data_IF_784597591223
#
_entry.id   IF_784597591223
#
_cell.length_a   1.000
_cell.length_b   1.000
_cell.length_c   1.000
_cell.angle_alpha   90.00
_cell.angle_beta   90.00
_cell.angle_gamma   90.00
#
_symmetry.space_group_name_H-M   'P 1'
#
loop_
_entity.id
_entity.type
_entity.pdbx_description
1 polymer ?
#
# COMPACT_ATOMS: atom_id res chain seq x y z
N UNK A 1 -24.43 18.08 23.44
CA UNK A 1 -24.65 16.98 22.88
C UNK A 1 -23.64 15.70 22.43
N UNK A 2 -22.69 15.12 23.81
CA UNK A 2 -21.94 14.98 23.73
C UNK A 2 -20.79 13.97 23.50
N UNK A 3 -19.49 14.22 23.48
CA UNK A 3 -18.99 13.48 22.93
C UNK A 3 -18.53 11.24 23.44
N UNK A 4 -19.41 11.41 24.81
CA UNK A 4 -19.61 10.37 25.10
C UNK A 4 -20.69 9.52 23.83
N UNK A 5 -21.72 10.25 23.41
CA UNK A 5 -22.47 9.27 22.41
C UNK A 5 -21.60 8.84 21.17
N UNK A 6 -20.83 10.05 20.66
CA UNK A 6 -20.24 9.66 19.36
C UNK A 6 -19.12 8.58 19.91
N UNK A 7 -18.77 8.61 20.89
CA UNK A 7 -17.42 7.57 21.49
C UNK A 7 -18.41 5.91 21.35
N UNK A 8 -19.99 6.01 21.82
CA UNK A 8 -20.51 4.92 22.11
C UNK A 8 -21.00 4.37 20.43
N UNK A 9 -21.78 5.46 19.46
CA UNK A 9 -22.59 5.52 18.74
C UNK A 9 -21.23 4.83 17.69
N UNK A 10 -20.24 5.29 17.33
CA UNK A 10 -19.03 5.24 16.47
C UNK A 10 -18.07 4.11 17.04
N UNK A 11 -17.42 4.62 17.97
CA UNK A 11 -16.33 3.64 17.97
C UNK A 11 -16.60 2.46 18.91
N UNK A 12 -17.32 2.28 19.37
CA UNK A 12 -17.84 1.05 20.28
C UNK A 12 -18.10 -0.08 18.98
N UNK A 13 -18.93 0.35 17.71
CA UNK A 13 -19.04 -0.35 16.70
C UNK A 13 -17.53 -1.08 15.99
N UNK A 14 -16.53 0.02 15.46
CA UNK A 14 -15.66 -0.38 14.65
C UNK A 14 -15.17 -1.44 16.23
N UNK A 15 -15.03 -0.82 17.41
CA UNK A 15 -13.86 -1.54 18.08
C UNK A 15 -14.57 -3.18 18.45
N UNK A 16 -15.52 -3.23 18.30
CA UNK A 16 -16.34 -4.73 18.47
C UNK A 16 -16.54 -5.53 16.81
N UNK A 17 -16.28 -4.89 15.84
CA UNK A 17 -16.32 -5.72 14.33
C UNK A 17 -14.59 -5.63 14.81
N UNK A 18 -13.82 -4.96 14.67
CA UNK A 18 -11.93 -5.37 14.76
C UNK A 18 -11.70 -6.38 15.97
N UNK A 19 -12.44 -6.07 17.14
CA UNK A 19 -12.11 -7.14 18.34
C UNK A 19 -12.83 -8.74 17.72
N UNK A 20 -13.72 -8.99 16.77
CA UNK A 20 -14.59 -10.23 16.03
C UNK A 20 -13.34 -10.36 14.95
N UNK A 21 -13.01 -10.17 14.34
CA UNK A 21 -11.87 -10.16 13.21
C UNK A 21 -10.69 -10.87 14.07
N UNK A 22 -10.02 -10.32 15.38
CA UNK A 22 -9.13 -10.76 16.01
C UNK A 22 -9.33 -11.98 16.55
N UNK A 23 -10.37 -12.06 16.97
CA UNK A 23 -11.07 -13.40 17.90
C UNK A 23 -11.14 -14.31 17.05
N UNK A 24 -11.63 -14.34 15.41
CA UNK A 24 -11.68 -15.37 14.86
C UNK A 24 -10.22 -15.62 13.88
N UNK A 25 -9.38 -14.82 13.93
CA UNK A 25 -7.93 -15.20 13.81
C UNK A 25 -6.98 -15.49 15.02
N UNK A 26 -7.52 -16.15 15.91
CA UNK A 26 -6.79 -16.61 17.04
C UNK A 26 -7.31 -17.94 16.81
N UNK A 27 -8.44 -18.08 16.75
CA UNK A 27 -9.38 -19.93 16.45
C UNK A 27 -9.09 -20.44 15.09
N UNK A 28 -9.20 -19.24 13.95
CA UNK A 28 -9.16 -20.12 12.53
C UNK A 28 -8.04 -19.12 11.38
N UNK A 29 -7.52 -19.61 10.97
CA UNK A 29 -6.13 -19.27 10.14
C UNK A 29 -6.77 -18.46 8.99
N UNK A 30 -7.18 -17.64 8.89
CA UNK A 30 -8.05 -16.54 8.06
C UNK A 30 -7.15 -16.01 7.16
N UNK A 31 -7.28 -16.02 5.89
CA UNK A 31 -5.70 -15.51 5.41
C UNK A 31 -6.70 -14.01 4.52
N UNK A 32 -5.67 -13.21 5.41
CA UNK A 32 -6.29 -11.77 4.87
C UNK A 32 -5.76 -11.19 3.74
N UNK A 33 -4.66 -11.97 3.23
CA UNK A 33 -4.77 -11.50 1.21
C UNK A 33 -5.83 -11.84 0.74
N UNK A 34 -6.84 -13.27 0.82
CA UNK A 34 -7.82 -13.29 0.23
C UNK A 34 -8.82 -12.16 0.15
N UNK A 35 -9.32 -12.28 1.77
CA UNK A 35 -10.21 -10.87 2.04
C UNK A 35 -9.69 -9.80 1.62
N UNK A 36 -8.48 -8.81 1.55
CA UNK A 36 -8.31 -7.76 0.99
C UNK A 36 -8.59 -7.86 -0.48
N UNK A 37 -8.29 -9.26 -1.27
CA UNK A 37 -8.04 -8.81 -2.47
C UNK A 37 -9.65 -8.75 -3.22
N UNK A 38 -11.00 -9.05 -1.77
CA UNK A 38 -12.27 -9.10 -2.08
C UNK A 38 -12.67 -7.43 -2.05
N UNK A 39 -12.08 -7.43 -0.94
CA UNK A 39 -12.51 -5.76 0.06
C UNK A 39 -11.92 -4.98 -1.36
N UNK A 40 -10.73 -5.01 -2.17
CA UNK A 40 -10.39 -4.19 -3.27
C UNK A 40 -10.94 -4.07 -4.36
N UNK A 41 -11.33 -5.19 -5.14
CA UNK A 41 -11.63 -5.87 -6.28
C UNK A 41 -13.09 -5.74 -6.44
N UNK A 42 -13.89 -5.74 -5.37
CA UNK A 42 -15.36 -6.08 -5.80
C UNK A 42 -15.94 -4.64 -4.63
N UNK A 43 -15.51 -4.79 -3.86
CA UNK A 43 -16.53 -4.25 -2.70
C UNK A 43 -16.05 -2.86 -2.67
N UNK A 44 -14.83 -2.37 -2.65
CA UNK A 44 -14.76 -0.91 -2.60
C UNK A 44 -14.73 -0.29 -4.18
N UNK A 45 -14.44 -1.11 -5.62
CA UNK A 45 -15.00 -0.12 -6.80
C UNK A 45 -16.90 -0.19 -6.83
N UNK A 46 -17.33 -1.08 -6.00
CA UNK A 46 -18.78 -0.97 -5.53
C UNK A 46 -19.02 0.57 -4.35
N UNK A 47 -18.51 0.21 -3.57
CA UNK A 47 -18.25 1.85 -2.60
C UNK A 47 -18.18 2.89 -3.58
N UNK A 48 -16.97 3.13 -4.56
CA UNK A 48 -16.60 4.22 -5.32
C UNK A 48 -17.96 4.86 -5.75
N UNK A 49 -18.31 3.52 -6.28
CA UNK A 49 -19.22 3.81 -7.29
C UNK A 49 -20.85 4.35 -7.29
N UNK A 50 -21.02 3.58 -5.56
CA UNK A 50 -21.90 4.06 -4.64
C UNK A 50 -22.13 6.01 -4.25
N UNK A 51 -20.75 6.49 -3.82
CA UNK A 51 -20.05 7.51 -3.29
C UNK A 51 -19.79 8.60 -3.72
N UNK A 52 -19.09 7.94 -4.74
CA UNK A 52 -18.35 8.89 -5.55
C UNK A 52 -19.13 10.27 -6.26
N UNK A 53 -20.40 9.28 -6.91
CA UNK A 53 -21.72 10.04 -7.79
C UNK A 53 -22.14 11.47 -6.52
N UNK A 54 -22.21 11.28 -5.55
CA UNK A 54 -22.76 12.35 -4.62
C UNK A 54 -21.55 12.81 -3.78
N UNK A 55 -20.35 12.80 -4.33
CA UNK A 55 -19.18 13.38 -3.00
C UNK A 55 -19.47 15.02 -4.26
N UNK A 56 -19.64 15.91 -3.27
CA UNK A 56 -18.96 17.04 -3.28
C UNK A 56 -17.43 17.08 -3.53
N UNK A 57 -17.25 16.72 -5.03
CA UNK A 57 -15.65 16.80 -5.08
C UNK A 57 -15.58 18.22 -6.08
N UNK A 58 -15.18 19.30 -5.40
CA UNK A 58 -14.87 20.71 -5.91
C UNK A 58 -13.44 20.48 -6.76
N UNK A 59 -13.62 21.07 -7.87
CA UNK A 59 -12.24 20.97 -8.69
C UNK A 59 -11.31 20.90 -8.46
N UNK A 60 -10.62 22.11 -7.03
CA UNK A 60 -9.98 22.56 -6.62
C UNK A 60 -9.93 21.38 -5.56
N UNK A 61 -10.26 20.39 -4.88
CA UNK A 61 -9.82 19.01 -4.50
C UNK A 61 -8.93 18.40 -5.72
N UNK A 62 -9.21 18.46 -7.05
CA UNK A 62 -8.40 17.76 -7.40
C UNK A 62 -7.09 17.78 -7.63
N UNK A 63 -6.80 19.41 -8.11
CA UNK A 63 -6.15 20.02 -8.42
C UNK A 63 -4.82 19.88 -6.81
N UNK A 64 -5.35 19.94 -5.66
CA UNK A 64 -4.60 20.13 -4.59
C UNK A 64 -4.13 18.56 -4.62
N UNK A 65 -5.02 17.54 -4.84
CA UNK A 65 -4.88 15.79 -4.82
C UNK A 65 -3.34 15.78 -5.55
N UNK A 66 -3.70 16.27 -7.06
CA UNK A 66 -2.46 15.86 -7.98
C UNK A 66 -1.00 16.61 -7.33
N UNK A 67 -1.55 18.00 -7.15
CA UNK A 67 0.19 19.14 -6.71
C UNK A 67 1.11 18.39 -5.51
N UNK A 68 -0.33 18.13 -4.60
CA UNK A 68 0.67 16.83 -3.25
C UNK A 68 1.11 15.80 -3.81
N UNK A 69 0.42 14.74 -4.39
CA UNK A 69 0.73 13.09 -4.72
C UNK A 69 2.36 13.54 -5.70
N UNK A 70 2.46 14.58 -6.85
CA UNK A 70 3.36 14.81 -7.50
C UNK A 70 4.94 15.38 -6.58
N UNK A 71 4.42 16.03 -6.06
CA UNK A 71 5.35 16.93 -4.77
C UNK A 71 6.08 15.81 -3.71
N UNK A 72 5.01 15.06 -3.69
CA UNK A 72 5.19 14.03 -2.30
C UNK A 72 6.29 12.73 -3.25
N UNK A 73 6.02 12.79 -4.34
CA UNK A 73 6.80 11.55 -4.75
C UNK A 73 8.00 12.00 -5.24
N UNK A 74 7.94 12.89 -5.86
CA UNK A 74 9.30 13.70 -6.16
C UNK A 74 10.52 13.82 -5.46
N UNK A 75 9.52 14.40 -4.02
CA UNK A 75 10.52 14.53 -2.70
C UNK A 75 10.61 13.10 -2.05
N UNK A 76 9.95 11.88 -2.29
CA UNK A 76 10.58 10.96 -1.65
C UNK A 76 11.79 10.01 -2.69
N UNK A 77 11.45 10.30 -3.92
CA UNK A 77 12.65 10.08 -5.31
C UNK A 77 13.62 10.86 -5.02
N UNK A 78 13.53 11.68 -4.16
CA UNK A 78 15.14 12.96 -4.40
C UNK A 78 15.52 12.00 -2.90
N UNK A 79 15.19 12.42 -1.92
CA UNK A 79 15.46 11.50 -0.50
C UNK A 79 16.02 9.80 -0.81
N UNK A 80 15.19 9.01 -1.41
CA UNK A 80 15.55 7.98 -1.44
C UNK A 80 17.40 7.82 -2.61
N UNK A 81 17.19 8.54 -3.46
CA UNK A 81 18.30 8.87 -4.41
C UNK A 81 19.67 9.49 -3.32
N UNK A 82 18.94 10.60 -2.25
CA UNK A 82 20.69 11.16 -1.84
C UNK A 82 20.71 9.92 -0.57
N UNK A 83 20.05 9.57 -0.07
CA UNK A 83 20.50 8.05 0.96
C UNK A 83 21.37 6.81 0.02
N UNK A 84 20.49 6.67 -0.88
CA UNK A 84 21.54 6.09 -1.71
C UNK A 84 22.80 6.00 -2.04
N UNK A 85 23.35 7.75 -2.36
CA UNK A 85 24.55 8.32 -2.36
C UNK A 85 25.08 8.10 -0.97
N UNK A 86 24.76 8.70 0.00
CA UNK A 86 24.91 8.94 1.04
C UNK A 86 25.51 7.87 1.80
N UNK A 87 25.12 6.71 2.15
CA UNK A 87 25.27 5.46 2.60
C UNK A 87 25.84 4.22 1.02
N UNK A 88 26.12 4.98 0.18
CA UNK A 88 26.98 4.05 -0.99
C UNK A 88 26.62 2.79 -1.05
N UNK A 89 25.07 2.65 -1.04
CA UNK A 89 24.12 1.74 -1.71
C UNK A 89 24.85 0.94 -2.67
N UNK A 90 24.73 -0.48 -2.70
CA UNK A 90 24.60 -0.83 -4.25
C UNK A 90 23.75 -0.72 -5.11
N UNK A 91 23.93 -0.61 -6.42
CA UNK A 91 22.40 -0.38 -7.42
C UNK A 91 20.98 -1.02 -7.20
N UNK A 92 21.08 -2.33 -7.06
CA UNK A 92 19.91 -2.72 -6.36
C UNK A 92 19.29 -2.58 -5.14
N UNK A 93 19.87 -2.47 -4.25
CA UNK A 93 19.12 -1.97 -2.82
C UNK A 93 18.89 -0.47 -2.93
N UNK A 94 19.59 0.40 -3.77
CA UNK A 94 19.07 1.52 -4.25
C UNK A 94 18.14 1.96 -4.72
N UNK A 95 17.37 0.75 -5.72
CA UNK A 95 16.36 0.92 -6.36
C UNK A 95 15.55 0.32 -5.48
N UNK A 96 15.63 -0.93 -4.99
CA UNK A 96 14.77 -1.27 -3.66
C UNK A 96 13.99 -0.26 -2.69
N UNK A 97 14.93 0.50 -2.17
CA UNK A 97 15.17 1.89 -1.25
C UNK A 97 13.89 2.86 -1.94
N UNK A 98 14.27 3.18 -3.10
CA UNK A 98 13.49 3.88 -3.90
C UNK A 98 12.01 3.10 -3.85
N UNK A 99 11.58 2.39 -4.47
CA UNK A 99 10.74 1.61 -4.83
C UNK A 99 9.85 1.62 -3.28
N UNK A 100 10.78 1.28 -2.27
CA UNK A 100 9.96 1.22 -0.83
C UNK A 100 9.73 2.39 -0.60
N UNK A 101 10.41 3.51 -1.02
CA UNK A 101 9.80 4.82 -0.42
C UNK A 101 9.31 5.72 -1.33
N UNK A 102 9.21 5.59 -2.51
CA UNK A 102 7.66 6.26 -3.36
C UNK A 102 6.61 5.41 -3.26
N UNK A 103 6.57 4.19 -3.20
CA UNK A 103 5.43 3.31 -3.24
C UNK A 103 4.52 3.27 -1.60
N UNK A 104 4.15 3.79 -1.51
CA UNK A 104 3.22 3.26 -0.47
C UNK A 104 2.08 1.92 -0.21
N UNK A 105 1.49 1.75 0.60
CA UNK A 105 0.63 0.43 0.54
C UNK A 105 -1.02 1.31 0.89
N UNK A 106 -1.24 2.34 0.02
CA UNK A 106 -2.20 3.32 0.22
C UNK A 106 -3.50 2.91 0.01
N UNK A 107 -3.44 1.48 -1.26
CA UNK A 107 -4.22 0.64 -1.44
C UNK A 107 -5.11 -0.03 -0.32
N UNK A 108 -4.14 -1.19 -0.34
CA UNK A 108 -4.63 -2.27 0.65
C UNK A 108 -4.49 -2.06 2.33
N UNK A 109 -3.91 -0.61 2.77
CA UNK A 109 -3.84 0.22 4.12
C UNK A 109 -4.66 1.37 4.08
N UNK A 110 -4.33 2.32 3.45
CA UNK A 110 -4.70 3.88 3.53
C UNK A 110 -6.19 3.62 2.54
N UNK A 111 -6.92 3.43 2.19
CA UNK A 111 -8.22 3.48 1.72
C UNK A 111 -9.30 2.84 3.27
N UNK A 112 -9.07 1.89 3.45
CA UNK A 112 -9.74 1.08 4.74
C UNK A 112 -9.19 1.89 5.70
N UNK A 113 -8.03 3.00 6.11
CA UNK A 113 -7.53 3.79 7.19
C UNK A 113 -9.16 4.97 6.99
N UNK A 114 -8.87 5.14 5.90
CA UNK A 114 -9.23 7.05 5.74
C UNK A 114 -10.95 6.23 5.65
N UNK A 115 -11.66 5.66 5.22
CA UNK A 115 -12.86 5.58 5.26
C UNK A 115 -13.43 5.20 6.66
N UNK A 116 -12.50 4.48 7.56
CA UNK A 116 -12.76 4.36 9.39
C UNK A 116 -12.75 5.69 10.06
N UNK A 117 -11.59 6.68 9.19
CA UNK A 117 -11.19 7.90 10.00
C UNK A 117 -12.47 8.89 10.02
N UNK A 118 -12.45 8.94 8.21
CA UNK A 118 -13.18 10.22 7.79
C UNK A 118 -14.18 9.82 6.86
N UNK A 119 -14.57 8.40 7.24
CA UNK A 119 -16.19 8.11 6.41
C UNK A 119 -16.14 7.97 4.68
N UNK A 120 -16.98 8.14 4.09
CA UNK A 120 -16.63 7.74 2.70
C UNK A 120 -16.53 8.67 1.64
N UNK A 121 -16.34 10.11 1.99
CA UNK A 121 -16.37 11.35 1.56
C UNK A 121 -14.39 11.21 1.87
N UNK A 122 -14.28 10.72 2.80
CA UNK A 122 -12.66 10.71 3.03
C UNK A 122 -11.91 9.29 2.15
N UNK A 123 -12.54 8.80 2.28
CA UNK A 123 -12.08 7.63 1.41
C UNK A 123 -12.41 7.56 -0.12
N UNK A 124 -13.16 8.78 -0.61
CA UNK A 124 -13.30 8.85 -2.03
C UNK A 124 -11.95 9.97 -2.51
N UNK A 125 -11.85 10.81 -1.88
CA UNK A 125 -10.59 11.56 -1.98
C UNK A 125 -9.32 10.91 -2.23
N UNK A 126 -9.55 9.87 -1.28
CA UNK A 126 -8.08 8.94 -1.17
C UNK A 126 -8.14 7.93 -2.31
N UNK A 127 -9.09 7.98 -2.21
CA UNK A 127 -9.42 6.49 -3.81
C UNK A 127 -8.74 7.71 -4.92
N UNK A 128 -8.79 8.97 -5.35
CA UNK A 128 -8.07 9.57 -6.10
C UNK A 128 -6.49 9.73 -6.04
N UNK A 129 -5.76 9.76 -4.64
CA UNK A 129 -4.75 10.14 -4.19
C UNK A 129 -4.02 8.84 -4.71
N UNK A 130 -5.04 7.13 -4.71
CA UNK A 130 -4.48 5.66 -4.98
C UNK A 130 -4.13 6.15 -6.49
N UNK A 131 -5.32 6.11 -7.28
CA UNK A 131 -5.19 6.48 -8.50
C UNK A 131 -3.84 7.19 -9.19
N UNK A 132 -3.91 8.49 -8.93
CA UNK A 132 -2.68 9.04 -9.24
C UNK A 132 -1.10 8.40 -9.12
N UNK A 133 -1.18 7.66 -7.57
CA UNK A 133 -0.06 6.84 -7.19
C UNK A 133 -0.01 5.84 -8.27
N UNK A 134 -1.25 5.01 -8.57
CA UNK A 134 -1.10 3.77 -9.21
C UNK A 134 -0.77 4.06 -10.79
N UNK A 135 -0.83 5.57 -11.46
CA UNK A 135 -0.55 6.12 -12.49
C UNK A 135 0.66 6.31 -12.67
N UNK A 136 1.29 7.20 -11.18
CA UNK A 136 3.13 7.42 -11.09
C UNK A 136 3.62 6.43 -11.42
N UNK A 137 3.22 4.87 -10.70
CA UNK A 137 3.84 3.59 -10.25
C UNK A 137 3.97 3.19 -11.59
N UNK A 138 2.74 3.11 -12.68
CA UNK A 138 3.13 2.34 -14.09
C UNK A 138 3.99 3.32 -14.97
N UNK A 139 3.95 5.00 -14.74
CA UNK A 139 4.68 5.87 -15.62
C UNK A 139 6.09 5.97 -14.90
N UNK A 140 6.47 6.08 -13.97
CA UNK A 140 7.64 6.16 -13.43
C UNK A 140 8.27 4.78 -13.34
N UNK A 141 7.61 3.71 -12.24
CA UNK A 141 7.89 2.47 -11.98
C UNK A 141 8.82 1.87 -13.45
N UNK A 142 8.13 1.66 -14.41
CA UNK A 142 8.58 1.23 -15.56
C UNK A 142 10.01 2.11 -16.37
N UNK A 143 10.20 3.39 -15.91
CA UNK A 143 11.10 3.78 -16.28
C UNK A 143 12.57 3.12 -15.32
N UNK A 144 11.93 3.32 -13.98
CA UNK A 144 13.13 3.20 -12.48
C UNK A 144 13.48 2.19 -13.32
N UNK A 145 12.34 0.72 -13.38
CA UNK A 145 12.75 -0.70 -13.21
C UNK A 145 12.79 -1.12 -14.90
N UNK A 146 13.16 -0.47 -15.84
CA UNK A 146 13.39 -0.56 -17.66
C UNK A 146 15.06 -1.25 -17.50
N UNK A 147 15.50 -0.14 -16.58
CA UNK A 147 17.08 -0.38 -16.73
C UNK A 147 17.62 -1.70 -16.04
N UNK A 148 16.34 -2.85 -15.90
CA UNK A 148 16.77 -4.09 -15.41
C UNK A 148 15.69 -4.79 -15.54
N UNK A 149 15.71 -5.37 -16.61
CA UNK A 149 14.85 -6.32 -17.44
C UNK A 149 13.33 -6.81 -16.77
N UNK A 150 12.32 -5.38 -16.61
CA UNK A 150 10.99 -5.76 -16.23
C UNK A 150 10.54 -5.51 -17.71
N UNK A 151 10.63 -6.07 -18.95
CA UNK A 151 9.58 -5.49 -20.21
C UNK A 151 8.14 -6.12 -20.13
N UNK A 152 7.75 -4.58 -20.13
CA UNK A 152 6.16 -4.95 -20.48
C UNK A 152 4.93 -5.01 -19.67
N UNK A 153 5.46 -5.09 -18.14
CA UNK A 153 4.78 -5.24 -16.88
C UNK A 153 3.54 -4.62 -16.43
N UNK A 154 4.15 -3.29 -16.27
CA UNK A 154 3.59 -2.17 -15.51
C UNK A 154 2.10 -1.68 -15.88
N UNK A 155 1.94 -1.90 -17.23
CA UNK A 155 1.12 -0.98 -18.54
C UNK A 155 -0.06 -2.11 -18.07
N UNK A 156 0.04 -3.37 -18.16
CA UNK A 156 -0.93 -4.65 -17.68
C UNK A 156 -1.42 -4.92 -16.61
N UNK A 157 -0.74 -4.61 -15.85
CA UNK A 157 -0.89 -4.38 -14.13
C UNK A 157 -2.07 -2.71 -13.51
N UNK A 158 -1.93 -2.11 -14.95
CA UNK A 158 -3.27 -0.74 -14.58
C UNK A 158 -4.87 -0.92 -15.15
N UNK A 159 -4.04 -1.67 -16.69
CA UNK A 159 -5.66 -2.12 -17.24
C UNK A 159 -6.27 -3.32 -16.31
N UNK A 160 -5.43 -3.56 -15.02
CA UNK A 160 -6.22 -4.92 -14.29
C UNK A 160 -6.49 -4.29 -12.85
N UNK A 161 -6.58 -3.02 -12.84
CA UNK A 161 -6.77 -2.29 -11.68
C UNK A 161 -8.59 -2.15 -11.42
N UNK A 162 -9.82 -2.60 -11.25
CA UNK A 162 -11.13 -2.28 -10.78
C UNK A 162 -11.08 -0.93 -10.57
N UNK A 163 -10.29 -0.54 -9.52
CA UNK A 163 -10.40 0.97 -8.73
C UNK A 163 -10.12 1.74 -9.90
N UNK A 164 -9.44 1.74 -10.57
CA UNK A 164 -9.18 2.98 -11.78
C UNK A 164 -10.65 3.03 -12.75
N UNK A 165 -11.02 2.12 -12.90
CA UNK A 165 -12.23 1.81 -13.81
C UNK A 165 -13.33 2.24 -12.91
N UNK A 166 -13.92 2.14 -11.83
CA UNK A 166 -14.57 2.70 -10.95
C UNK A 166 -14.66 4.09 -10.46
N UNK A 167 -13.60 4.32 -10.72
CA UNK A 167 -12.96 5.57 -10.11
C UNK A 167 -13.57 6.48 -11.15
N UNK A 168 -13.07 6.27 -12.33
CA UNK A 168 -13.07 7.15 -13.92
C UNK A 168 -14.57 6.85 -13.87
N UNK A 169 -15.01 6.22 -13.83
CA UNK A 169 -17.06 6.15 -13.83
C UNK A 169 -17.58 6.50 -12.89
N UNK A 170 -17.26 6.32 -11.66
CA UNK A 170 -17.77 7.33 -10.94
C UNK A 170 -17.49 9.12 -11.12
N UNK A 171 -16.37 9.67 -11.22
CA UNK A 171 -16.39 10.33 -11.91
C UNK A 171 -17.12 11.13 -12.78
N UNK A 172 -17.07 10.54 -13.62
CA UNK A 172 -17.77 10.68 -14.84
C UNK A 172 -19.18 11.12 -14.27
N UNK A 173 -19.74 9.83 -13.60
CA UNK A 173 -21.17 9.90 -12.86
C UNK A 173 -21.46 11.87 -12.25
N UNK A 174 -20.24 12.11 -11.55
CA UNK A 174 -20.15 12.64 -10.79
C UNK A 174 -20.16 14.16 -11.55
N UNK A 175 -19.51 14.15 -12.51
CA UNK A 175 -19.54 15.12 -13.45
C UNK A 175 -20.99 15.54 -14.09
N UNK A 176 -21.29 14.46 -14.54
CA UNK A 176 -23.16 14.72 -15.59
C UNK A 176 -24.26 14.77 -13.98
N UNK A 177 -23.74 14.87 -12.94
CA UNK A 177 -24.64 14.61 -11.47
C UNK A 177 -25.86 13.84 -12.00
N UNK A 178 -25.63 12.14 -12.92
CA UNK A 178 -26.06 11.06 -12.47
C UNK A 178 -25.57 10.13 -11.63
N UNK A 179 -26.48 9.56 -11.21
CA UNK A 179 -26.49 8.31 -10.48
C UNK A 179 -26.51 7.26 -10.76
N UNK A 180 -26.07 6.00 -10.68
CA UNK A 180 -26.42 4.96 -11.20
C UNK A 180 -27.89 4.63 -11.17
N UNK A 181 -28.67 3.14 -12.56
CA UNK A 181 -29.42 3.36 -12.86
C UNK A 181 -29.87 2.35 -11.61
N UNK A 182 -31.35 2.48 -11.17
CA UNK A 182 -31.78 1.54 -9.58
C UNK A 182 -31.53 0.40 -9.57
N UNK A 183 -31.58 -0.78 -9.85
CA UNK A 183 -30.91 -1.91 -9.52
C UNK A 183 -29.26 -2.16 -9.49
N UNK A 184 -28.99 -1.37 -10.55
CA UNK A 184 -27.36 -1.05 -10.15
C UNK A 184 -26.82 -0.17 -8.85
N UNK A 185 -26.93 0.50 -9.00
CA UNK A 185 -26.98 1.67 -7.79
C UNK A 185 -27.84 0.92 -6.26
N UNK A 186 -28.27 0.15 -6.68
CA UNK A 186 -28.94 -0.46 -5.01
C UNK A 186 -27.58 -1.76 -4.66
N UNK A 187 -27.34 -2.42 -5.95
CA UNK A 187 -26.39 -3.30 -5.72
C UNK A 187 -25.02 -3.10 -5.08
N UNK A 188 -24.22 -1.96 -6.25
CA UNK A 188 -23.68 -1.44 -5.43
C UNK A 188 -23.41 -0.82 -4.31
N UNK A 189 -24.26 0.03 -3.42
CA UNK A 189 -24.67 0.10 -2.32
C UNK A 189 -24.05 -0.96 -1.60
N UNK A 190 -25.19 -2.29 -1.19
CA UNK A 190 -24.84 -3.18 -0.93
C UNK A 190 -23.23 -3.71 -0.86
N UNK A 191 -23.01 -3.73 -2.24
CA UNK A 191 -21.70 -4.20 -2.10
C UNK A 191 -20.37 -3.06 -1.19
N UNK A 192 -21.09 -2.30 -0.98
CA UNK A 192 -20.19 -1.00 -0.57
C UNK A 192 -20.33 -0.75 1.06
N UNK A 193 -21.71 -1.50 1.26
CA UNK A 193 -21.72 -1.68 2.96
C UNK A 193 -21.64 -2.41 3.63
N UNK A 194 -21.49 -3.46 2.76
CA UNK A 194 -20.37 -4.46 3.25
C UNK A 194 -18.49 -4.49 2.96
N UNK A 195 -18.26 -3.15 2.39
CA UNK A 195 -17.00 -2.99 2.22
C UNK A 195 -16.21 -2.39 3.84
N UNK A 196 -16.86 -1.63 4.53
CA UNK A 196 -16.39 -1.19 5.90
C UNK A 196 -16.40 -2.57 6.81
N UNK A 197 -17.56 -3.07 7.31
CA UNK A 197 -17.20 -4.47 8.19
C UNK A 197 -16.37 -5.56 7.70
N UNK A 198 -16.36 -6.12 6.16
CA UNK A 198 -14.94 -6.66 6.13
C UNK A 198 -13.49 -6.17 5.87
N UNK A 199 -13.43 -4.49 5.96
CA UNK A 199 -12.10 -4.17 6.34
C UNK A 199 -12.04 -4.13 7.84
N UNK A 200 -13.16 -3.32 8.86
CA UNK A 200 -12.67 -3.32 10.19
C UNK A 200 -12.22 -5.30 10.50
N UNK A 201 -12.89 -6.43 9.82
CA UNK A 201 -12.43 -7.80 10.39
C UNK A 201 -10.80 -8.17 9.91
N UNK A 202 -10.79 -7.61 8.75
CA UNK A 202 -8.95 -7.90 8.33
C UNK A 202 -8.50 -6.81 9.22
N UNK A 203 -8.56 -5.74 9.23
CA UNK A 203 -7.86 -4.84 10.40
C UNK A 203 -7.75 -6.08 11.82
N UNK A 204 -8.76 -6.22 12.30
CA UNK A 204 -8.34 -7.25 13.47
C UNK A 204 -7.79 -8.40 13.54
N UNK A 205 -7.98 -9.04 12.33
CA UNK A 205 -6.97 -10.01 11.66
C UNK A 205 -5.70 -9.45 12.32
N UNK A 206 -5.36 -8.53 11.51
CA UNK A 206 -3.74 -8.48 11.37
C UNK A 206 -3.47 -7.62 12.69
N UNK A 207 -3.97 -6.87 13.21
CA UNK A 207 -3.76 -6.65 14.75
C UNK A 207 -3.24 -8.26 15.51
N UNK A 208 -4.00 -8.94 15.36
CA UNK A 208 -4.07 -10.46 16.10
C UNK A 208 -2.18 -10.88 15.76
N UNK A 209 -2.40 -11.11 14.80
CA UNK A 209 -1.26 -11.66 13.73
C UNK A 209 0.06 -10.80 13.30
N UNK A 210 0.04 -9.40 14.24
CA UNK A 210 1.16 -8.25 13.89
C UNK A 210 2.36 -8.92 15.27
N UNK A 211 3.14 -9.53 14.74
CA UNK A 211 4.52 -9.76 15.54
C UNK A 211 5.35 -8.89 15.55
N UNK A 212 5.52 -8.21 16.41
CA UNK A 212 6.68 -7.19 16.41
C UNK A 212 8.18 -7.51 16.37
N UNK A 213 8.50 -8.81 16.55
CA UNK A 213 9.99 -8.98 16.26
C UNK A 213 10.63 -9.14 15.31
N UNK A 214 9.85 -9.10 14.08
CA UNK A 214 10.79 -8.55 12.28
C UNK A 214 11.10 -7.22 12.12
N UNK A 215 10.29 -6.62 13.21
CA UNK A 215 10.74 -5.40 12.81
C UNK A 215 12.09 -4.71 13.30
N UNK A 216 12.92 -5.79 13.97
CA UNK A 216 14.18 -4.96 14.60
C UNK A 216 15.68 -5.40 13.93
N UNK A 217 15.39 -6.32 12.58
CA UNK A 217 16.22 -5.89 11.64
C UNK A 217 16.98 -5.18 11.23
N UNK A 218 18.55 -4.87 11.68
CA UNK A 218 19.45 -4.06 11.01
C UNK A 218 19.02 -3.37 9.97
N UNK A 219 18.98 -4.41 8.88
CA UNK A 219 19.22 -2.89 7.34
C UNK A 219 17.82 -2.86 7.25
N UNK A 220 16.57 -3.31 8.03
CA UNK A 220 15.39 -2.48 7.14
C UNK A 220 14.78 -1.73 8.38
N UNK A 221 15.45 -1.68 9.40
CA UNK A 221 15.36 -0.63 10.39
C UNK A 221 15.69 1.13 9.49
N UNK A 222 16.87 0.60 8.90
CA UNK A 222 16.70 2.10 8.32
C UNK A 222 15.94 2.92 7.30
N UNK A 223 15.92 1.94 6.43
CA UNK A 223 14.47 2.11 5.44
C UNK A 223 13.16 2.51 6.35
N UNK A 224 12.94 1.71 7.16
CA UNK A 224 11.44 2.22 8.07
C UNK A 224 11.87 2.99 9.07
N UNK A 225 12.87 3.73 9.40
CA UNK A 225 13.12 5.08 10.18
C UNK A 225 12.85 5.57 9.18
N UNK A 226 13.54 6.03 7.59
CA UNK A 226 13.34 7.07 7.29
C UNK A 226 11.56 7.36 6.37
N UNK A 227 11.25 6.15 6.24
CA UNK A 227 9.91 6.02 6.37
C UNK A 227 8.97 6.55 7.43
N UNK A 228 9.31 5.87 8.32
CA UNK A 228 8.01 6.37 9.34
C UNK A 228 8.37 8.27 9.95
N UNK A 229 9.50 8.45 9.57
CA UNK A 229 10.27 10.23 10.35
C UNK A 229 9.74 11.15 9.05
N UNK A 230 10.69 10.82 8.16
CA UNK A 230 10.60 11.81 7.45
C UNK A 230 9.50 11.63 5.85
N UNK A 231 8.82 10.96 5.51
CA UNK A 231 7.60 10.92 5.33
C UNK A 231 6.43 11.52 5.84
N UNK A 232 5.94 11.33 6.95
CA UNK A 232 4.91 12.32 7.52
C UNK A 232 5.87 13.60 7.82
N UNK A 233 7.11 13.62 8.07
CA UNK A 233 7.31 15.71 8.64
C UNK A 233 7.01 15.91 6.86
N UNK A 234 7.55 15.34 5.71
CA UNK A 234 7.43 15.88 4.76
C UNK A 234 5.71 16.07 4.30
N UNK A 235 5.48 14.92 4.21
CA UNK A 235 3.81 15.76 4.14
C UNK A 235 3.05 16.70 4.76
N UNK A 236 3.33 16.66 6.23
CA UNK A 236 2.90 17.75 6.33
C UNK A 236 3.49 19.69 6.44
N UNK A 237 4.49 19.53 5.73
CA UNK A 237 5.64 20.30 4.96
C UNK A 237 5.03 20.99 3.93
N UNK A 238 4.73 20.17 3.01
CA UNK A 238 3.73 20.10 1.88
C UNK A 238 1.98 20.40 2.07
N UNK A 239 1.52 20.09 3.18
CA UNK A 239 0.22 20.07 2.98
C UNK A 239 0.17 21.73 3.30
N UNK A 240 1.19 22.45 4.44
CA UNK A 240 1.41 23.90 4.56
C UNK A 240 1.90 24.87 3.47
N UNK A 241 2.87 24.42 3.10
CA UNK A 241 3.28 24.74 2.01
C UNK A 241 2.36 24.98 0.80
N UNK A 242 1.11 23.88 0.60
CA UNK A 242 0.13 24.04 -0.80
C UNK A 242 -1.02 24.80 -0.02
N UNK A 243 -1.05 25.08 1.53
CA UNK A 243 -2.19 25.92 2.04
C UNK A 243 -3.82 24.94 2.12
N UNK A 244 -3.14 23.36 1.91
CA UNK A 244 -4.50 22.45 1.69
C UNK A 244 -4.90 21.84 3.26
N UNK A 245 -6.43 22.60 3.45
CA UNK A 245 -6.97 22.42 4.65
C UNK A 245 -8.11 21.56 4.48
N UNK A 246 -9.06 22.00 5.94
CA UNK A 246 -10.35 20.63 5.74
C UNK A 246 -10.04 19.40 5.87
N UNK A 247 -11.01 18.63 5.71
CA UNK A 247 -11.45 17.12 4.91
C UNK A 247 -9.77 16.09 4.61
N UNK A 248 -9.28 17.48 3.28
CA UNK A 248 -8.33 16.89 2.38
C UNK A 248 -7.41 16.75 3.35
N UNK A 249 -6.75 17.63 3.99
CA UNK A 249 -5.58 17.30 4.79
C UNK A 249 -5.11 16.29 5.29
N UNK A 250 -5.94 15.71 6.05
CA UNK A 250 -5.72 14.56 6.98
C UNK A 250 -6.03 13.21 6.29
N UNK A 251 -6.64 13.44 4.95
CA UNK A 251 -6.37 12.17 4.36
C UNK A 251 -5.10 12.18 3.82
N UNK A 252 -4.87 13.11 2.80
CA UNK A 252 -3.55 12.87 1.68
C UNK A 252 -2.09 12.77 2.89
N UNK A 253 -2.52 13.23 4.16
CA UNK A 253 -1.54 13.30 4.99
C UNK A 253 -1.18 11.23 5.99
N UNK A 254 -2.56 11.11 5.86
CA UNK A 254 -2.83 9.16 6.42
C UNK A 254 -2.19 8.57 4.62
N UNK A 255 -2.96 8.80 3.86
CA UNK A 255 -2.13 7.84 2.69
C UNK A 255 -1.26 8.44 2.47
N UNK A 256 0.12 9.38 2.60
CA UNK A 256 1.20 9.58 2.34
C UNK A 256 2.04 8.65 3.53
N UNK A 257 1.50 8.72 4.66
CA UNK A 257 2.22 8.31 5.77
C UNK A 257 2.26 6.70 6.12
N UNK A 258 1.20 6.13 5.15
CA UNK A 258 1.38 4.38 4.87
C UNK A 258 2.22 3.80 4.56
N UNK A 259 2.86 2.60 5.21
CA UNK A 259 3.83 1.63 4.76
C UNK A 259 4.04 1.56 3.29
N UNK A 260 5.55 0.83 3.55
CA UNK A 260 5.70 0.78 2.08
C UNK A 260 4.91 -0.42 1.40
N UNK A 261 4.41 -0.55 0.20
CA UNK A 261 3.69 -1.68 -0.50
C UNK A 261 4.03 -2.81 -0.33
N UNK A 262 3.90 -4.09 0.28
CA UNK A 262 4.16 -5.41 0.04
C UNK A 262 4.55 -5.77 -1.55
N UNK A 263 3.66 -5.32 -2.08
CA UNK A 263 4.05 -5.95 -3.95
C UNK A 263 5.52 -5.10 -4.30
N UNK A 264 6.31 -4.04 -3.37
CA UNK A 264 7.07 -3.76 -3.78
C UNK A 264 8.66 -4.08 -3.10
N UNK A 265 8.28 -5.11 -2.28
CA UNK A 265 9.27 -5.90 -1.02
C UNK A 265 8.99 -7.22 -1.80
N UNK A 266 8.23 -7.45 -1.98
CA UNK A 266 7.98 -8.96 -3.05
C UNK A 266 9.28 -8.88 -4.20
N UNK A 267 9.04 -7.87 -4.99
CA UNK A 267 9.82 -7.04 -5.99
C UNK A 267 10.91 -6.74 -5.94
N UNK A 268 11.63 -5.79 -4.68
CA UNK A 268 12.75 -5.96 -4.54
C UNK A 268 13.49 -7.37 -3.80
N UNK A 269 12.82 -7.98 -3.70
CA UNK A 269 13.32 -9.17 -2.86
C UNK A 269 13.51 -10.42 -4.00
N UNK A 270 12.75 -10.24 -5.32
CA UNK A 270 13.09 -10.99 -6.78
C UNK A 270 14.43 -10.28 -7.12
N UNK A 271 14.75 -9.28 -6.88
CA UNK A 271 15.71 -8.44 -7.43
C UNK A 271 17.04 -8.79 -6.35
N UNK A 272 17.08 -9.33 -5.25
CA UNK A 272 18.04 -9.26 -4.07
C UNK A 272 17.92 -11.08 -4.84
N UNK A 273 17.37 -11.67 -4.83
CA UNK A 273 17.53 -13.45 -5.20
C UNK A 273 18.63 -13.13 -6.19
N UNK A 274 18.43 -12.31 -7.44
CA UNK A 274 19.02 -12.09 -8.72
C UNK A 274 20.41 -11.72 -8.57
N UNK A 275 20.48 -10.95 -7.47
CA UNK A 275 21.96 -10.70 -7.32
C UNK A 275 22.85 -11.21 -6.50
N UNK A 276 22.30 -12.28 -4.81
CA UNK A 276 22.82 -13.69 -4.55
C UNK A 276 22.94 -14.23 -5.45
N UNK A 277 22.05 -14.52 -6.95
CA UNK A 277 22.63 -15.88 -8.07
C UNK A 277 23.57 -15.23 -8.84
N UNK A 278 24.27 -14.30 -8.79
CA UNK A 278 25.41 -13.79 -9.55
C UNK A 278 26.59 -13.68 -8.81
N UNK A 279 25.97 -13.23 -7.06
CA UNK A 279 27.40 -13.63 -6.47
C UNK A 279 27.59 -15.17 -6.00
N UNK A 280 26.68 -16.21 -6.28
CA UNK A 280 26.79 -17.42 -6.52
C UNK A 280 27.82 -18.22 -7.94
N UNK A 281 27.29 -17.64 -9.13
CA UNK A 281 27.80 -17.98 -10.01
C UNK A 281 29.10 -16.83 -10.57
N UNK A 282 29.45 -15.93 -9.53
CA UNK A 282 30.91 -15.01 -10.24
C UNK A 282 31.72 -15.22 -8.77
N UNK A 283 31.87 -16.21 -7.29
CA UNK A 283 32.79 -16.41 -7.07
C UNK A 283 33.89 -17.28 -8.16
N UNK A 284 34.84 -16.63 -8.20
CA UNK A 284 35.51 -17.36 -9.22
C UNK A 284 36.18 -18.76 -8.15
N UNK A 285 36.27 -19.91 -9.09
CA UNK A 285 36.74 -21.34 -8.85
C UNK A 285 38.33 -21.11 -7.56
N UNK A 286 38.44 -20.08 -7.21
CA UNK A 286 39.73 -20.72 -6.81
C UNK A 286 39.84 -21.19 -5.42
N UNK A 287 40.34 -22.02 -5.20
CA UNK A 287 40.16 -22.78 -3.98
C UNK A 287 39.99 -24.79 -4.27
N UNK A 288 40.14 -25.26 -5.57
CA UNK A 288 40.18 -27.07 -5.14
C UNK A 288 41.46 -27.16 -4.92
N UNK A 289 41.79 -27.61 -3.60
CA UNK A 289 42.85 -28.34 -3.27
C UNK A 289 43.08 -28.49 -1.86
N UNK A 290 42.46 -30.08 -1.09
CA UNK A 290 42.73 -30.32 -0.05
C UNK A 290 41.55 -30.44 0.87
N UNK A 291 40.89 -31.31 0.47
CA UNK A 291 40.69 -32.51 1.68
C UNK A 291 40.34 -32.10 3.35
N UNK A 292 39.94 -33.40 4.15
CA UNK A 292 38.63 -33.48 4.71
C UNK A 292 38.46 -33.59 5.88
N UNK A 293 37.22 -33.34 6.61
CA UNK A 293 37.11 -32.95 8.20
C UNK A 293 35.47 -33.29 8.29
N UNK A 294 34.79 -33.90 8.68
CA UNK A 294 32.98 -34.25 8.84
C UNK A 294 32.71 -33.35 9.83
N UNK A 295 33.45 -32.13 10.32
CA UNK A 295 32.92 -31.85 11.14
C UNK A 295 32.07 -30.56 11.07
N UNK A 296 31.68 -30.58 9.67
CA UNK A 296 30.94 -29.32 9.02
C UNK A 296 29.45 -29.85 8.37
N UNK A 297 28.97 -30.07 8.72
CA UNK A 297 27.44 -31.61 8.55
C UNK A 297 26.62 -30.81 9.46
N UNK A 298 26.78 -30.11 10.55
CA UNK A 298 25.37 -29.75 11.70
C UNK A 298 24.81 -28.09 11.08
N UNK A 299 25.65 -27.31 10.26
CA UNK A 299 24.66 -26.07 10.38
C UNK A 299 24.30 -25.42 9.07
N UNK A 300 24.09 -26.50 8.10
CA UNK A 300 23.17 -26.76 6.62
C UNK A 300 22.03 -27.21 7.09
N UNK A 301 21.36 -27.06 8.40
CA UNK A 301 20.10 -27.93 8.74
C UNK A 301 19.50 -26.39 8.73
N UNK A 302 19.04 -25.49 7.68
CA UNK A 302 17.76 -24.60 8.18
C UNK A 302 17.43 -24.57 6.07
N UNK A 303 17.42 -25.22 5.87
CA UNK A 303 16.73 -25.44 4.64
C UNK A 303 15.02 -25.14 4.29
N UNK A 304 14.73 -24.96 3.47
CA UNK A 304 13.14 -25.09 3.31
C UNK A 304 12.17 -24.91 3.61
N UNK A 305 11.50 -23.58 3.38
CA UNK A 305 10.40 -23.28 4.03
C UNK A 305 10.02 -22.28 2.94
N UNK A 306 9.85 -22.43 1.63
CA UNK A 306 9.36 -21.63 0.75
C UNK A 306 9.42 -22.70 -0.76
N UNK A 307 8.17 -23.36 -0.37
CA UNK A 307 7.64 -23.66 -1.89
C UNK A 307 6.23 -23.34 -1.70
N UNK A 308 5.83 -22.41 -2.73
CA UNK A 308 4.81 -23.05 -3.73
C UNK A 308 3.71 -23.32 -3.21
N UNK A 309 2.73 -22.42 -3.08
CA UNK A 309 1.22 -23.37 -3.19
C UNK A 309 0.49 -21.87 -3.95
N UNK A 310 0.86 -21.75 -5.69
CA UNK A 310 -0.44 -21.17 -6.39
C UNK A 310 -1.09 -22.25 -6.92
N UNK A 311 -2.23 -21.76 -6.18
CA UNK A 311 -3.84 -22.15 -7.13
C UNK A 311 -5.16 -21.35 -6.75
#
# INVERSE_FOLDING_TARGET
MSFLHLLRSITVPIVVVCAAGALVARYQDVETRSLSTVALYLLAPALILSALPSANLDSDYVVQIVAFTAAMTAFCWLAAWMAGRLFRLDHPTSRALMLTTIFSNSNNYGLPVLLLAFGTQGFALGTLYVILQILLVNTLGLSIAASGRAEGSGFKALYRSPLLYASALGLALSLVHHALPGSLGTAAKLLGDAYTAVVLLILGVQLERTRWSAALQRDVRLGVALRVVMVPVMGKLLLWALDIRGLLAPVLFVEASMPAAVNTVALAGRYDAGVRQRYCHQQPQLGTATSPNPATKNILTIRVGFAVSAS
#
